data_IF_756990009328
#
_entry.id   IF_756990009328
#
_cell.length_a   1.000
_cell.length_b   1.000
_cell.length_c   1.000
_cell.angle_alpha   90.00
_cell.angle_beta   90.00
_cell.angle_gamma   90.00
#
_symmetry.space_group_name_H-M   'P 1'
#
loop_
_entity.id
_entity.type
_entity.pdbx_description
1 polymer ?
#
# COMPACT_ATOMS: atom_id res chain seq x y z
N UNK A 1 12.18 23.83 -0.99
CA UNK A 1 10.81 23.97 -1.35
C UNK A 1 10.10 22.64 -1.93
N UNK A 2 10.36 21.43 -2.24
CA UNK A 2 9.66 20.27 -3.03
C UNK A 2 9.51 19.32 -2.03
N UNK A 3 9.18 19.09 -0.82
CA UNK A 3 9.08 18.21 -0.02
C UNK A 3 7.63 18.10 0.59
N UNK A 4 7.00 18.97 0.67
CA UNK A 4 5.61 19.53 0.99
C UNK A 4 4.59 18.61 0.38
N UNK A 5 4.50 18.19 -0.61
CA UNK A 5 3.86 17.16 -1.39
C UNK A 5 3.60 15.98 -1.11
N UNK A 6 4.56 15.02 -0.70
CA UNK A 6 4.20 13.74 -0.72
C UNK A 6 3.36 13.11 0.62
N UNK A 7 3.19 13.87 1.43
CA UNK A 7 1.91 14.18 2.70
C UNK A 7 1.20 14.71 2.61
N UNK A 8 0.68 15.62 1.71
CA UNK A 8 -1.15 15.92 1.61
C UNK A 8 -2.00 15.09 0.61
N UNK A 9 -1.22 13.90 0.53
CA UNK A 9 -1.87 12.60 -0.27
C UNK A 9 -2.54 12.38 0.82
N UNK A 10 -2.40 11.65 1.82
CA UNK A 10 -3.41 11.10 2.51
C UNK A 10 -5.11 11.85 2.80
N UNK A 11 -4.77 13.18 2.85
CA UNK A 11 -5.46 14.06 3.61
C UNK A 11 -6.67 14.19 2.07
N UNK A 12 -6.53 14.01 1.45
CA UNK A 12 -7.69 14.33 0.19
C UNK A 12 -8.11 12.65 -0.14
N UNK A 13 -7.38 11.75 0.01
CA UNK A 13 -7.91 10.28 0.35
C UNK A 13 -9.21 9.71 0.79
N UNK A 14 -9.00 10.64 1.94
CA UNK A 14 -10.42 10.45 3.20
C UNK A 14 -11.27 11.18 2.33
N UNK A 15 -11.28 12.32 1.74
CA UNK A 15 -12.52 12.63 0.33
C UNK A 15 -13.03 11.76 -0.02
N UNK A 16 -12.27 11.13 -0.47
CA UNK A 16 -12.42 9.78 -1.86
C UNK A 16 -13.78 8.50 -0.77
N UNK A 17 -12.55 8.29 0.13
CA UNK A 17 -12.94 7.18 0.64
C UNK A 17 -14.36 7.51 1.28
N UNK A 18 -14.38 8.58 1.45
CA UNK A 18 -15.84 8.79 2.25
C UNK A 18 -16.91 9.29 1.15
N UNK A 19 -16.32 9.24 -0.29
CA UNK A 19 -17.29 9.49 -1.01
C UNK A 19 -17.47 7.54 -1.67
N UNK A 20 -16.41 6.86 -1.82
CA UNK A 20 -16.57 5.71 -1.87
C UNK A 20 -17.33 4.71 -0.92
N UNK A 21 -17.18 5.16 0.23
CA UNK A 21 -17.68 4.18 1.56
C UNK A 21 -18.21 5.07 2.18
N UNK A 22 -19.64 5.74 1.87
CA UNK A 22 -20.39 6.92 2.80
C UNK A 22 -20.70 6.08 4.26
N UNK A 23 -20.76 4.85 4.19
CA UNK A 23 -21.38 3.92 5.55
C UNK A 23 -20.59 3.89 6.87
N UNK A 24 -19.63 4.10 6.00
CA UNK A 24 -18.21 3.20 7.15
C UNK A 24 -17.39 5.12 7.18
N UNK A 25 -17.68 6.20 6.54
CA UNK A 25 -16.71 6.81 6.30
C UNK A 25 -17.04 7.42 8.35
N UNK A 26 -17.60 7.19 9.22
CA UNK A 26 -17.42 7.28 10.64
C UNK A 26 -16.88 7.00 11.57
N UNK A 27 -15.92 5.47 10.81
CA UNK A 27 -15.45 4.67 11.73
C UNK A 27 -13.71 5.07 11.47
N UNK A 28 -13.59 6.23 10.88
CA UNK A 28 -12.43 6.47 10.40
C UNK A 28 -11.71 7.44 11.32
N UNK A 29 -12.52 7.92 12.58
CA UNK A 29 -11.87 8.84 13.34
C UNK A 29 -10.30 8.47 14.09
N UNK A 30 -9.83 6.48 13.86
CA UNK A 30 -8.69 6.63 14.48
C UNK A 30 -8.02 6.93 13.63
N UNK A 31 -7.70 7.10 12.47
CA UNK A 31 -7.02 6.93 10.80
C UNK A 31 -5.95 8.84 11.50
N UNK A 32 -6.68 9.57 12.11
CA UNK A 32 -6.43 11.45 11.88
C UNK A 32 -4.65 10.83 12.61
N UNK A 33 -4.51 10.64 13.80
CA UNK A 33 -3.43 10.24 15.15
C UNK A 33 -2.32 9.48 13.68
N UNK A 34 -2.92 8.65 13.48
CA UNK A 34 -1.50 7.31 12.68
C UNK A 34 -1.00 7.88 11.31
N UNK A 35 -1.90 8.91 10.10
CA UNK A 35 -1.36 9.43 9.17
C UNK A 35 -0.84 10.36 9.67
N UNK A 36 -0.49 11.07 10.72
CA UNK A 36 0.56 12.21 11.00
C UNK A 36 1.66 11.41 11.63
N UNK A 37 1.51 10.19 12.26
CA UNK A 37 3.06 9.42 13.16
C UNK A 37 3.43 8.48 11.68
N UNK A 38 3.12 8.10 10.73
CA UNK A 38 3.06 7.69 9.29
C UNK A 38 3.90 8.40 8.35
N UNK A 39 3.74 9.50 8.45
CA UNK A 39 4.10 11.00 7.87
C UNK A 39 6.14 10.71 8.68
N UNK A 40 5.72 11.23 9.93
CA UNK A 40 7.58 11.04 10.82
C UNK A 40 7.66 9.96 11.07
N UNK A 41 7.31 8.85 10.45
CA UNK A 41 8.03 7.41 10.74
C UNK A 41 8.77 6.97 9.09
N UNK A 42 8.05 7.66 7.80
CA UNK A 42 8.75 7.38 7.03
C UNK A 42 9.85 8.58 6.68
N UNK A 43 9.65 9.81 7.34
CA UNK A 43 10.51 10.85 7.31
C UNK A 43 12.10 10.16 8.17
N UNK A 44 11.74 9.42 9.04
CA UNK A 44 12.91 9.10 9.92
C UNK A 44 13.42 7.69 9.36
N UNK A 45 12.74 7.20 8.72
CA UNK A 45 13.17 6.14 7.61
C UNK A 45 14.13 6.61 6.60
N UNK A 46 13.50 7.19 5.83
CA UNK A 46 14.27 7.81 4.84
C UNK A 46 15.54 8.94 5.33
N UNK A 47 15.94 8.92 6.45
CA UNK A 47 16.78 9.50 6.77
C UNK A 47 16.94 11.38 7.12
N UNK A 48 15.33 11.40 7.00
CA UNK A 48 15.31 13.32 6.63
C UNK A 48 14.14 14.07 7.53
N UNK A 49 14.24 13.34 8.67
CA UNK A 49 13.51 13.69 9.82
C UNK A 49 13.49 15.31 9.64
N UNK A 50 12.23 15.87 10.58
CA UNK A 50 12.28 16.94 10.22
C UNK A 50 13.34 18.26 11.14
N UNK A 51 14.18 17.78 12.32
CA UNK A 51 15.08 17.87 13.10
C UNK A 51 16.62 18.02 12.64
N UNK A 52 16.73 17.52 11.45
CA UNK A 52 17.91 17.15 10.73
C UNK A 52 17.54 18.61 9.24
N UNK A 53 16.90 19.39 8.89
CA UNK A 53 16.35 20.24 8.06
C UNK A 53 17.26 21.43 8.25
N UNK A 54 18.23 21.81 9.68
CA UNK A 54 19.89 22.50 9.81
C UNK A 54 20.43 21.94 9.58
N UNK A 55 21.49 22.51 8.55
CA UNK A 55 22.50 21.90 8.25
C UNK A 55 24.02 21.25 8.94
N UNK A 56 23.38 21.59 10.21
CA UNK A 56 24.38 21.14 11.25
C UNK A 56 23.88 20.04 12.00
N UNK A 57 23.26 19.62 11.75
CA UNK A 57 22.87 17.85 12.46
C UNK A 57 22.78 17.33 11.48
N UNK A 58 23.51 16.25 12.00
CA UNK A 58 23.97 14.24 11.26
C UNK A 58 23.13 13.50 11.88
N UNK A 59 22.08 12.77 10.87
CA UNK A 59 21.21 11.91 11.63
C UNK A 59 22.55 10.49 11.27
N UNK A 60 22.01 9.03 12.25
CA UNK A 60 22.75 8.27 12.38
C UNK A 60 21.85 7.13 11.99
N UNK A 61 20.90 7.29 10.89
CA UNK A 61 19.60 6.59 10.26
C UNK A 61 19.28 5.69 10.79
N UNK A 62 19.13 5.98 12.75
CA UNK A 62 18.96 4.46 13.52
C UNK A 62 17.37 4.38 13.21
N UNK A 63 16.22 4.89 12.70
CA UNK A 63 14.94 4.39 12.32
C UNK A 63 15.21 3.23 10.99
N UNK A 64 15.83 3.27 10.00
CA UNK A 64 16.25 2.58 8.97
C UNK A 64 17.09 1.43 9.72
N UNK A 65 17.65 1.80 10.52
CA UNK A 65 18.75 0.15 11.17
C UNK A 65 18.07 -0.24 11.87
N UNK A 66 17.27 -0.27 12.60
CA UNK A 66 16.06 -0.77 13.28
C UNK A 66 15.29 -1.57 12.73
N UNK A 67 14.99 -1.08 11.57
CA UNK A 67 13.79 -1.71 10.91
C UNK A 67 14.47 -2.76 10.39
N UNK A 68 15.34 -2.36 9.55
CA UNK A 68 15.94 -3.76 9.24
C UNK A 68 16.91 -5.16 10.17
N UNK A 69 16.88 -4.54 10.76
CA UNK A 69 17.43 -5.14 11.81
C UNK A 69 16.08 -6.34 12.51
N UNK A 70 14.84 -5.59 12.62
CA UNK A 70 13.48 -6.50 12.81
C UNK A 70 13.31 -7.26 11.75
N UNK A 71 13.80 -6.82 10.28
CA UNK A 71 13.25 -7.76 9.20
C UNK A 71 14.38 -9.25 9.26
N UNK A 72 15.45 -8.58 9.92
CA UNK A 72 16.52 -9.76 9.87
C UNK A 72 16.07 -10.73 10.93
N UNK A 73 15.81 -10.16 11.90
CA UNK A 73 15.50 -11.02 13.14
C UNK A 73 14.01 -11.98 12.92
N UNK A 74 12.95 -11.54 12.49
CA UNK A 74 11.85 -12.01 12.15
C UNK A 74 12.34 -13.44 10.58
N UNK A 75 13.10 -13.20 10.13
CA UNK A 75 13.47 -13.54 8.47
C UNK A 75 14.57 -14.81 9.27
N UNK A 76 15.23 -14.89 10.24
CA UNK A 76 16.09 -15.79 10.51
C UNK A 76 15.41 -17.20 11.21
N UNK A 77 14.02 -17.08 11.95
CA UNK A 77 13.44 -18.00 11.97
C UNK A 77 12.49 -18.27 11.34
N UNK A 78 12.03 -17.65 10.29
CA UNK A 78 11.22 -18.00 9.70
C UNK A 78 11.31 -19.19 8.87
N UNK A 79 10.79 -19.74 9.27
CA UNK A 79 10.10 -21.17 8.61
C UNK A 79 8.27 -21.48 7.79
N UNK A 80 7.88 -21.39 6.67
CA UNK A 80 7.15 -21.76 6.49
C UNK A 80 6.89 -22.92 5.24
N UNK A 81 5.48 -23.47 5.00
CA UNK A 81 5.16 -23.99 3.73
C UNK A 81 3.79 -24.42 3.54
N UNK A 82 3.54 -24.59 1.97
CA UNK A 82 2.03 -24.89 1.84
C UNK A 82 2.23 -26.42 1.54
N UNK A 83 1.09 -26.60 2.24
CA UNK A 83 0.25 -28.24 2.31
C UNK A 83 -0.94 -28.62 2.02
N UNK A 84 -1.49 -29.71 2.08
CA UNK A 84 -3.11 -30.07 2.00
C UNK A 84 -3.77 -30.27 0.98
N UNK A 85 -3.16 -29.80 -0.17
CA UNK A 85 -3.82 -29.62 -1.41
C UNK A 85 -2.79 -30.28 -2.80
N UNK A 86 -3.78 -30.34 -3.87
CA UNK A 86 -2.97 -30.98 -4.96
C UNK A 86 -2.11 -30.20 -5.38
N UNK A 87 -2.30 -29.22 -5.03
CA UNK A 87 -1.75 -27.74 -5.65
C UNK A 87 -0.78 -27.22 -5.21
N UNK A 88 -0.28 -27.77 -3.94
CA UNK A 88 0.46 -27.38 -2.78
C UNK A 88 1.69 -26.72 -3.40
N UNK A 89 2.24 -27.82 -4.00
CA UNK A 89 3.29 -27.53 -4.80
C UNK A 89 3.76 -26.83 -5.79
N UNK A 90 2.51 -26.28 -6.71
CA UNK A 90 2.38 -25.49 -7.21
C UNK A 90 2.65 -24.27 -6.69
N UNK A 91 1.62 -23.65 -5.94
CA UNK A 91 1.55 -22.52 -4.96
C UNK A 91 3.02 -22.71 -4.05
N UNK A 92 3.30 -23.61 -3.65
CA UNK A 92 5.00 -23.59 -2.87
C UNK A 92 5.94 -23.12 -3.86
N UNK A 93 6.11 -23.12 -4.74
CA UNK A 93 6.88 -22.76 -5.57
C UNK A 93 6.41 -20.78 -6.31
N UNK A 94 5.09 -20.35 -6.30
CA UNK A 94 4.94 -19.36 -6.53
C UNK A 94 5.03 -18.57 -5.14
N UNK A 95 5.13 -18.99 -3.92
CA UNK A 95 5.18 -18.58 -2.58
C UNK A 95 6.51 -18.16 -2.53
N UNK A 96 7.51 -18.91 -3.05
CA UNK A 96 8.94 -18.84 -2.85
C UNK A 96 9.52 -17.57 -3.33
N UNK A 97 9.21 -17.46 -4.21
CA UNK A 97 9.08 -16.09 -4.99
C UNK A 97 8.76 -14.60 -4.25
N UNK A 98 7.94 -14.98 -3.47
CA UNK A 98 7.23 -13.29 -2.63
C UNK A 98 8.44 -13.78 -1.25
N UNK A 99 8.78 -15.19 -0.69
CA UNK A 99 9.92 -14.85 0.19
C UNK A 99 11.14 -14.76 -0.04
N UNK A 100 11.77 -14.69 -1.24
CA UNK A 100 13.01 -13.97 -1.60
C UNK A 100 13.07 -12.49 -1.78
N UNK A 101 11.75 -11.69 -1.53
CA UNK A 101 11.88 -10.38 -1.33
C UNK A 101 11.26 -10.06 0.03
N UNK A 102 11.00 -11.07 0.59
CA UNK A 102 10.25 -10.61 2.28
C UNK A 102 11.11 -10.29 3.15
N UNK A 103 11.99 -10.35 3.34
CA UNK A 103 13.01 -9.33 3.95
C UNK A 103 13.03 -8.07 3.82
N UNK A 104 12.80 -7.27 2.87
CA UNK A 104 12.88 -6.13 2.29
C UNK A 104 11.67 -5.37 2.37
N UNK A 105 10.81 -6.61 2.26
CA UNK A 105 9.18 -5.73 2.13
C UNK A 105 8.85 -5.55 3.97
N UNK A 106 9.73 -6.61 4.75
CA UNK A 106 8.94 -6.58 6.10
C UNK A 106 9.86 -5.61 6.64
N UNK A 107 11.10 -4.74 6.31
CA UNK A 107 11.93 -3.57 6.89
C UNK A 107 11.13 -2.52 6.35
N UNK A 108 10.42 -2.27 5.00
CA UNK A 108 9.54 -1.61 4.87
C UNK A 108 8.13 -1.30 6.15
N UNK A 109 7.44 -2.52 6.09
CA UNK A 109 6.49 -2.65 7.22
C UNK A 109 6.78 -2.59 8.63
N UNK A 110 8.05 -2.54 8.55
CA UNK A 110 8.30 -2.38 10.32
C UNK A 110 8.25 -0.91 10.37
N UNK A 111 8.42 -0.10 9.28
CA UNK A 111 9.22 1.29 9.28
C UNK A 111 7.67 1.72 9.75
N UNK A 112 7.14 1.33 8.96
CA UNK A 112 5.47 2.38 8.60
C UNK A 112 4.10 1.77 9.39
N UNK A 113 4.49 0.55 10.28
CA UNK A 113 3.65 0.05 10.80
C UNK A 113 2.93 -1.17 10.56
N UNK A 114 2.90 -1.47 9.39
CA UNK A 114 1.86 -2.60 8.62
C UNK A 114 2.40 -2.83 6.44
N UNK A 115 2.30 -4.02 6.37
CA UNK A 115 2.29 -4.29 5.06
C UNK A 115 1.31 -5.33 4.79
N UNK A 116 0.55 -5.17 3.79
CA UNK A 116 -0.29 -6.19 3.11
C UNK A 116 0.14 -6.67 1.90
N UNK A 117 -0.31 -8.30 1.60
CA UNK A 117 -0.12 -8.65 0.50
C UNK A 117 -0.87 -8.77 -0.30
N UNK A 118 -0.98 -8.38 -1.59
CA UNK A 118 -2.28 -8.15 -2.89
C UNK A 118 -1.51 -9.06 -3.71
N UNK A 119 -2.35 -10.64 -3.74
CA UNK A 119 -1.58 -11.38 -4.50
C UNK A 119 -2.50 -11.21 -6.05
N UNK A 120 -1.89 -11.19 -7.52
CA UNK A 120 -2.01 -11.20 -8.55
C UNK A 120 -1.90 -12.08 -9.54
N UNK A 121 -2.46 -12.34 -10.38
CA UNK A 121 -2.33 -13.50 -11.36
C UNK A 121 -2.13 -12.51 -12.98
N UNK A 122 -0.56 -12.73 -13.36
CA UNK A 122 0.12 -12.60 -14.82
C UNK A 122 0.80 -13.38 -15.04
N UNK A 123 0.03 -13.59 -16.81
CA UNK A 123 0.79 -14.66 -17.58
C UNK A 123 0.91 -16.02 -16.53
N UNK A 124 -0.15 -16.37 -16.16
CA UNK A 124 -0.82 -17.70 -15.33
C UNK A 124 0.59 -17.67 -14.15
N UNK A 125 1.13 -16.67 -14.11
CA UNK A 125 1.92 -16.49 -12.51
C UNK A 125 1.06 -16.12 -11.62
N UNK A 126 1.03 -15.91 -10.27
CA UNK A 126 0.38 -15.83 -9.22
C UNK A 126 1.86 -15.06 -8.62
N UNK A 127 1.92 -13.16 -8.67
CA UNK A 127 2.47 -12.23 -8.13
C UNK A 127 2.29 -11.60 -6.87
N UNK A 128 2.75 -11.57 -6.00
CA UNK A 128 2.18 -10.29 -4.93
C UNK A 128 2.77 -9.36 -4.78
N UNK A 129 2.32 -8.08 -5.31
CA UNK A 129 1.96 -7.02 -4.90
C UNK A 129 2.37 -6.54 -3.15
N UNK A 130 3.15 -5.89 -3.05
CA UNK A 130 3.34 -5.67 -1.25
C UNK A 130 3.43 -4.44 -1.00
N UNK A 131 2.04 -3.63 -0.06
CA UNK A 131 1.42 -2.80 -0.61
C UNK A 131 2.08 -2.12 1.41
N UNK A 132 2.76 -0.99 1.52
CA UNK A 132 2.86 -0.73 3.10
C UNK A 132 1.82 0.05 3.08
N UNK A 133 1.55 0.49 4.91
CA UNK A 133 0.31 0.43 5.34
C UNK A 133 -0.03 2.35 4.92
N UNK A 134 0.71 3.34 4.54
CA UNK A 134 0.92 4.28 3.73
C UNK A 134 0.03 4.50 2.44
N UNK A 135 -0.25 3.52 1.69
CA UNK A 135 -0.49 3.13 0.56
C UNK A 135 -2.08 2.39 0.90
N UNK A 136 -2.63 1.87 1.66
CA UNK A 136 -4.27 1.33 1.97
C UNK A 136 -4.51 1.72 2.83
N UNK A 137 -5.73 1.83 3.27
CA UNK A 137 -6.79 2.19 4.19
C UNK A 137 -7.61 0.90 4.52
N UNK A 138 -7.35 0.46 5.66
CA UNK A 138 -8.78 -0.65 5.87
C UNK A 138 -10.25 0.70 6.32
N UNK A 139 -11.31 -0.59 6.19
CA UNK A 139 -12.48 0.57 5.52
C UNK A 139 -13.63 -0.70 6.53
N UNK A 140 -13.16 -2.21 6.82
CA UNK A 140 -14.24 -2.85 6.93
C UNK A 140 -13.39 -4.02 8.21
N UNK A 141 -13.79 -4.63 9.18
CA UNK A 141 -13.34 -5.63 9.47
C UNK A 141 -14.14 -6.20 10.28
N UNK A 142 -14.13 -7.89 10.10
CA UNK A 142 -15.05 -8.77 11.05
C UNK A 142 -14.28 -9.93 11.72
N UNK A 143 -14.65 -9.97 13.00
CA UNK A 143 -13.26 -11.17 13.77
C UNK A 143 -11.77 -10.24 13.09
N UNK A 144 -11.54 -9.05 13.59
CA UNK A 144 -10.24 -8.99 13.36
C UNK A 144 -9.70 -9.14 11.94
N UNK A 145 -10.49 -9.20 11.11
CA UNK A 145 -9.94 -9.51 9.71
C UNK A 145 -10.39 -8.51 8.98
N UNK A 146 -9.60 -8.08 7.72
CA UNK A 146 -10.19 -6.94 7.17
C UNK A 146 -10.88 -7.46 5.97
N UNK A 147 -11.83 -7.27 5.98
CA UNK A 147 -13.01 -7.72 5.00
C UNK A 147 -13.09 -6.63 3.80
N UNK A 148 -12.81 -4.91 3.78
CA UNK A 148 -12.74 -3.80 2.96
C UNK A 148 -11.34 -2.95 3.05
N UNK A 149 -10.91 -2.77 1.90
CA UNK A 149 -9.82 -1.73 2.15
C UNK A 149 -9.81 -1.16 0.80
N UNK A 150 -8.89 0.21 0.77
CA UNK A 150 -8.79 0.99 -0.51
C UNK A 150 -7.39 0.92 -0.22
N UNK A 151 -6.98 0.78 -1.67
CA UNK A 151 -5.47 0.65 -2.03
C UNK A 151 -5.24 1.98 -2.87
N UNK A 152 -4.43 2.77 -2.77
CA UNK A 152 -3.68 3.55 -4.00
C UNK A 152 -2.49 3.60 -4.51
N UNK A 153 -2.54 3.84 -5.50
CA UNK A 153 -1.20 3.73 -6.10
C UNK A 153 -1.10 5.35 -7.39
N UNK A 154 -0.09 6.31 -7.59
CA UNK A 154 0.06 7.51 -7.67
C UNK A 154 1.55 7.21 -8.94
N UNK A 155 1.54 7.89 -10.18
CA UNK A 155 2.54 7.77 -11.50
C UNK A 155 2.58 8.86 -11.76
N UNK A 156 3.62 8.97 -12.54
CA UNK A 156 3.79 10.22 -12.99
C UNK A 156 4.13 9.90 -14.17
N UNK A 157 3.27 10.93 -14.89
CA UNK A 157 3.55 10.68 -16.83
C UNK A 157 3.85 12.35 -17.25
N UNK A 158 5.02 12.31 -17.59
CA UNK A 158 4.79 13.86 -18.15
C UNK A 158 5.11 15.13 -17.11
N UNK A 159 3.74 15.89 -17.15
CA UNK A 159 3.34 17.51 -15.90
C UNK A 159 1.93 16.27 -15.39
N UNK A 160 1.86 15.59 -15.73
CA UNK A 160 0.63 14.93 -14.63
C UNK A 160 0.77 13.59 -13.92
N UNK A 161 -0.36 13.80 -12.82
CA UNK A 161 0.12 13.14 -12.27
C UNK A 161 -1.18 11.85 -11.92
N UNK A 162 -0.94 10.86 -12.37
CA UNK A 162 -2.39 9.79 -12.42
C UNK A 162 -2.21 8.99 -11.14
N UNK A 163 -3.45 8.91 -10.49
CA UNK A 163 -4.06 8.39 -9.01
C UNK A 163 -4.85 7.30 -9.24
N UNK A 164 -4.94 5.77 -9.19
CA UNK A 164 -5.57 4.78 -9.02
C UNK A 164 -5.72 4.58 -7.52
N UNK A 165 -6.91 4.36 -7.76
CA UNK A 165 -7.58 4.01 -6.24
C UNK A 165 -8.78 2.60 -6.45
N UNK A 166 -8.55 1.59 -5.78
CA UNK A 166 -9.17 0.33 -5.59
C UNK A 166 -9.50 0.06 -4.62
N UNK A 167 -10.78 0.27 -4.75
CA UNK A 167 -12.03 -0.28 -3.17
C UNK A 167 -11.80 -2.18 -3.69
N UNK A 168 -11.39 -2.73 -2.69
CA UNK A 168 -11.46 -4.36 -2.40
C UNK A 168 -12.31 -4.83 -1.40
N UNK A 169 -13.12 -5.09 -1.60
CA UNK A 169 -14.49 -5.96 -0.51
C UNK A 169 -14.34 -6.94 -0.72
N UNK A 170 -14.49 -7.91 0.11
CA UNK A 170 -14.57 -9.59 0.66
C UNK A 170 -16.20 -9.81 1.39
N UNK A 171 -16.64 -10.62 0.79
CA UNK A 171 -18.13 -11.19 1.69
C UNK A 171 -17.95 -12.51 1.94
N UNK A 172 -18.06 -12.84 2.97
CA UNK A 172 -17.76 -14.15 3.91
C UNK A 172 -19.22 -15.17 3.51
N UNK A 173 -20.35 -14.47 3.21
CA UNK A 173 -21.76 -14.86 2.85
C UNK A 173 -21.62 -15.47 1.51
N UNK A 174 -21.53 -14.67 0.77
CA UNK A 174 -21.35 -15.49 -0.18
C UNK A 174 -20.17 -15.33 -1.01
N UNK A 175 -18.88 -15.43 -0.29
CA UNK A 175 -17.52 -15.91 -0.96
C UNK A 175 -17.47 -15.05 -1.92
N UNK A 176 -17.66 -14.16 -2.17
CA UNK A 176 -17.72 -12.65 -3.24
C UNK A 176 -16.60 -12.22 -2.70
N UNK A 177 -15.37 -12.01 -3.71
CA UNK A 177 -14.61 -10.87 -3.95
C UNK A 177 -14.53 -9.84 -4.73
N UNK A 178 -15.14 -8.35 -4.37
CA UNK A 178 -15.57 -7.43 -5.62
C UNK A 178 -13.80 -6.54 -5.67
N UNK A 179 -14.07 -6.08 -6.49
CA UNK A 179 -12.87 -4.83 -7.12
C UNK A 179 -13.68 -4.19 -8.02
N UNK A 180 -13.63 -2.58 -7.06
CA UNK A 180 -13.27 -1.05 -7.88
C UNK A 180 -12.52 -0.51 -8.15
N UNK A 181 -12.29 -0.37 -9.35
CA UNK A 181 -11.47 0.87 -9.28
C UNK A 181 -11.85 2.61 -10.09
N UNK A 182 -10.98 2.99 -8.96
CA UNK A 182 -10.94 4.93 -10.18
C UNK A 182 -10.04 5.10 -10.26
N UNK A 183 -10.33 6.13 -11.29
CA UNK A 183 -8.79 6.78 -11.79
C UNK A 183 -8.99 8.56 -11.73
N UNK A 184 -7.85 9.31 -11.43
CA UNK A 184 -7.74 10.54 -11.69
C UNK A 184 -6.64 10.95 -12.00
N UNK A 185 -6.79 11.86 -12.32
CA UNK A 185 -5.16 13.38 -13.26
C UNK A 185 -5.54 14.09 -12.41
N UNK A 186 -4.26 15.09 -11.86
CA UNK A 186 -3.94 16.20 -11.49
C UNK A 186 -2.58 16.49 -12.09
N UNK A 187 -2.77 18.00 -11.97
CA UNK A 187 -1.41 19.03 -12.43
C UNK A 187 -0.36 18.79 -11.10
N UNK A 188 -1.18 18.47 -9.60
CA UNK A 188 -0.14 18.51 -8.97
C UNK A 188 -0.19 17.07 -7.69
N UNK A 189 1.18 16.61 -7.26
CA UNK A 189 0.74 15.60 -6.44
C UNK A 189 -0.04 15.73 -5.31
N UNK A 190 0.07 16.79 -5.02
CA UNK A 190 -1.03 17.23 -3.84
C UNK A 190 -2.54 17.36 -4.11
N UNK A 191 -3.29 17.10 -4.91
CA UNK A 191 -4.63 17.36 -5.35
C UNK A 191 -4.99 15.52 -6.48
N UNK A 192 -5.97 15.42 -6.17
CA UNK A 192 -6.20 13.97 -6.82
C UNK A 192 -6.74 14.78 -8.15
N UNK A 193 -7.43 15.50 -8.79
CA UNK A 193 -7.97 16.35 -9.41
C UNK A 193 -9.03 15.48 -9.81
N UNK A 194 -9.13 15.18 -11.66
CA UNK A 194 -10.44 15.06 -11.71
C UNK A 194 -10.56 13.24 -12.31
N UNK A 195 -11.61 12.60 -11.91
CA UNK A 195 -11.80 11.54 -12.34
C UNK A 195 -12.06 11.25 -13.79
N UNK A 196 -11.42 10.42 -14.17
CA UNK A 196 -10.86 9.68 -15.86
C UNK A 196 -11.49 8.58 -16.06
N UNK A 197 -12.17 8.58 -17.15
CA UNK A 197 -12.45 6.81 -17.79
C UNK A 197 -11.18 6.00 -17.88
N UNK A 198 -11.44 4.95 -17.55
CA UNK A 198 -9.74 3.93 -17.67
C UNK A 198 -9.15 4.28 -19.44
N UNK A 199 -10.71 4.16 -20.16
CA UNK A 199 -10.39 3.78 -21.57
C UNK A 199 -9.69 5.17 -22.32
N UNK A 200 -9.43 6.66 -21.60
CA UNK A 200 -8.63 7.73 -21.65
C UNK A 200 -7.67 7.22 -21.17
N UNK A 201 -7.08 6.12 -21.09
CA UNK A 201 -5.56 6.08 -20.27
C UNK A 201 -4.90 5.32 -21.25
N UNK A 202 -3.32 5.87 -21.28
CA UNK A 202 -2.48 5.18 -22.08
C UNK A 202 -2.31 3.89 -21.97
N UNK A 203 -2.28 2.78 -23.03
CA UNK A 203 -2.23 1.69 -22.67
C UNK A 203 -0.70 0.77 -21.95
N UNK A 204 -0.18 1.71 -21.79
CA UNK A 204 0.85 1.18 -21.01
C UNK A 204 1.24 1.70 -19.40
N UNK A 205 0.04 2.53 -18.98
CA UNK A 205 -0.22 2.86 -17.27
C UNK A 205 -0.67 1.99 -17.30
N UNK A 206 -0.29 1.70 -16.27
CA UNK A 206 -1.46 0.31 -15.63
C UNK A 206 -0.94 -0.91 -16.15
N UNK A 207 -0.12 -1.21 -16.83
CA UNK A 207 0.08 -2.61 -17.49
C UNK A 207 -0.07 -3.85 -16.13
N UNK A 208 -0.21 -3.40 -15.09
CA UNK A 208 -0.32 -3.92 -13.83
C UNK A 208 -2.13 -4.46 -13.70
N UNK A 209 -3.06 -3.58 -14.21
CA UNK A 209 -4.42 -3.93 -13.86
C UNK A 209 -4.71 -5.29 -15.10
N UNK A 210 -4.26 -6.54 -15.25
CA UNK A 210 -4.44 -7.27 -14.84
C UNK A 210 -5.85 -7.83 -13.71
N UNK A 211 -7.09 -8.24 -14.29
CA UNK A 211 -7.94 -8.41 -13.25
C UNK A 211 -7.79 -9.35 -12.82
N UNK A 212 -7.80 -9.27 -11.16
CA UNK A 212 -7.37 -9.98 -9.86
C UNK A 212 -8.11 -11.33 -10.16
N UNK A 213 -7.82 -12.46 -10.31
CA UNK A 213 -8.62 -13.79 -10.35
C UNK A 213 -9.38 -13.76 -8.53
#
# INVERSE_FOLDING_TARGET
MKRRAKYVFLSWLRSIVNKLDPENATSNYQFDNMEEAMEVWLEIYADEPSWSKDCHNKTLNLGATIASEFARLIMIEFESKITGSERADYLQEQYERLLEQLRVRLEAGCAVGGIMFKPYVRNGVILPDCITQDKFIPLNYSNGIITAAVFFNQEVKGKNYYTRVEKQTYSYENKSHTIESHFFVSSSPDNIGAEINPENLDSDMWSRIDPYI
#
